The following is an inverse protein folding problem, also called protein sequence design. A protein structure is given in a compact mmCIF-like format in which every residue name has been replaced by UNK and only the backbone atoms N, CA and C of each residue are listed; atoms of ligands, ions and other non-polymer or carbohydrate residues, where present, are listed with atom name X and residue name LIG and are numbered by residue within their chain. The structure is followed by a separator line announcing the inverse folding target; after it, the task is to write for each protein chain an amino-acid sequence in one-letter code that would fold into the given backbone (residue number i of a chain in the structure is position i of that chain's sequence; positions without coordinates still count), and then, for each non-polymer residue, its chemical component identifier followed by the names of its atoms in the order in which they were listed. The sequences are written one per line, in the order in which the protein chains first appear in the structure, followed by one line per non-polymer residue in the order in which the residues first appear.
data_IF_334845099520
#
_entry.id   IF_334845099520
#
_cell.length_a   1.000
_cell.length_b   1.000
_cell.length_c   1.000
_cell.angle_alpha   90.00
_cell.angle_beta   90.00
_cell.angle_gamma   90.00
#
_symmetry.space_group_name_H-M   'P 1'
#
loop_
_entity.id
_entity.type
_entity.pdbx_description
1 polymer ?
#
# COMPACT_ATOMS: atom_id res chain seq x y z
N UNK A 1 49.93 40.91 10.71
CA UNK A 1 49.63 40.73 9.19
C UNK A 1 49.73 39.17 9.74
N UNK A 2 50.52 38.01 10.38
CA UNK A 2 50.32 36.92 10.50
C UNK A 2 48.80 36.11 11.00
N UNK A 3 47.40 37.41 11.97
CA UNK A 3 46.87 36.83 12.79
C UNK A 3 45.40 36.68 12.08
N UNK A 4 45.39 37.57 10.52
CA UNK A 4 43.98 37.78 9.96
C UNK A 4 44.20 36.58 9.39
N UNK A 5 45.97 35.58 8.98
CA UNK A 5 45.67 34.77 8.11
C UNK A 5 45.18 33.66 8.60
N UNK A 6 45.45 33.02 9.84
CA UNK A 6 45.21 32.03 11.26
C UNK A 6 43.55 32.04 11.07
N UNK A 7 42.43 33.32 11.47
CA UNK A 7 41.33 33.11 11.56
C UNK A 7 40.66 33.23 9.97
N UNK A 8 41.01 33.23 8.91
CA UNK A 8 40.09 33.18 7.72
C UNK A 8 40.86 31.77 7.17
N UNK A 9 41.86 30.98 7.60
CA UNK A 9 41.97 29.33 7.61
C UNK A 9 41.21 28.74 8.76
N UNK A 10 40.84 29.26 9.66
CA UNK A 10 40.28 28.53 10.44
C UNK A 10 38.26 28.33 9.87
N UNK A 11 37.70 29.91 9.56
CA UNK A 11 37.18 30.05 8.90
C UNK A 11 36.56 29.11 8.17
N UNK A 12 37.69 28.95 6.87
CA UNK A 12 37.79 28.17 5.87
C UNK A 12 37.36 26.40 5.85
N UNK A 13 38.33 25.82 6.90
CA UNK A 13 38.19 25.04 7.79
C UNK A 13 36.92 24.28 8.18
N UNK A 14 35.80 25.44 8.86
CA UNK A 14 34.65 25.56 9.13
C UNK A 14 33.82 25.41 8.48
N UNK A 15 33.77 25.97 7.16
CA UNK A 15 32.79 25.91 6.35
C UNK A 15 32.83 24.65 5.66
N UNK A 16 34.36 24.36 5.30
CA UNK A 16 34.13 22.67 4.48
C UNK A 16 33.97 21.66 5.27
N UNK A 17 33.81 21.34 6.25
CA UNK A 17 33.42 20.84 7.40
C UNK A 17 32.25 20.70 7.68
N UNK A 18 31.45 21.68 7.94
CA UNK A 18 29.63 22.33 7.50
C UNK A 18 29.42 21.54 6.09
N UNK A 19 29.61 21.63 4.94
CA UNK A 19 30.12 21.18 3.65
C UNK A 19 29.72 19.91 3.36
N UNK A 20 30.92 19.51 3.98
CA UNK A 20 31.28 17.61 4.19
C UNK A 20 30.16 17.43 4.99
N UNK A 21 29.35 17.46 6.27
CA UNK A 21 28.65 17.16 6.71
C UNK A 21 27.33 17.24 6.17
N UNK A 22 27.04 18.04 5.41
CA UNK A 22 25.74 18.21 4.54
C UNK A 22 25.62 17.32 3.36
N UNK A 23 27.31 16.78 2.90
CA UNK A 23 26.68 15.89 1.91
C UNK A 23 26.49 14.55 2.22
N UNK A 24 26.42 14.28 3.44
CA UNK A 24 26.42 12.50 3.83
C UNK A 24 25.08 12.66 4.10
N UNK A 25 24.28 13.49 4.33
CA UNK A 25 23.33 13.61 4.65
C UNK A 25 21.83 13.74 3.48
N UNK A 26 22.25 14.24 2.36
CA UNK A 26 21.64 14.53 1.28
C UNK A 26 21.43 13.33 0.75
N UNK A 27 21.87 12.15 0.44
CA UNK A 27 21.48 10.89 -0.39
C UNK A 27 20.68 10.14 -0.21
N UNK A 28 19.95 10.66 1.44
CA UNK A 28 18.75 10.39 1.75
C UNK A 28 17.57 10.92 1.45
N UNK A 29 17.35 11.53 0.75
CA UNK A 29 16.42 12.30 -0.06
C UNK A 29 15.89 12.38 -1.06
N UNK A 30 17.25 11.91 -2.01
CA UNK A 30 16.76 11.35 -3.47
C UNK A 30 15.58 9.81 -3.88
N UNK A 31 14.45 10.05 -4.17
CA UNK A 31 13.86 8.92 -4.08
C UNK A 31 14.15 8.34 -5.65
N UNK A 32 15.49 7.34 -4.93
CA UNK A 32 15.50 6.22 -6.43
C UNK A 32 14.63 5.02 -6.64
N UNK A 33 14.16 5.31 -7.97
CA UNK A 33 13.56 3.84 -8.48
C UNK A 33 13.76 2.83 -7.57
N UNK A 34 13.45 2.03 -6.27
CA UNK A 34 13.90 0.58 -6.26
C UNK A 34 12.71 -0.46 -7.13
N UNK A 35 13.70 -1.18 -7.73
CA UNK A 35 13.01 -2.58 -8.25
C UNK A 35 13.17 -3.31 -6.68
N UNK A 36 12.14 -3.96 -6.74
CA UNK A 36 12.23 -4.98 -5.79
C UNK A 36 13.60 -6.07 -6.45
N UNK A 37 14.68 -6.58 -5.57
CA UNK A 37 14.77 -7.95 -5.65
C UNK A 37 14.12 -8.92 -6.08
N UNK A 38 13.17 -9.12 -5.16
CA UNK A 38 11.81 -10.42 -5.28
C UNK A 38 10.32 -9.62 -5.46
N UNK A 39 10.26 -9.79 -7.00
CA UNK A 39 8.74 -8.86 -7.09
C UNK A 39 7.81 -10.17 -7.15
N UNK A 40 7.06 -9.31 -5.63
CA UNK A 40 5.68 -9.75 -5.46
C UNK A 40 4.61 -9.83 -6.41
N UNK A 41 3.36 -10.50 -6.18
CA UNK A 41 2.20 -10.18 -6.63
C UNK A 41 1.34 -9.86 -5.56
N UNK A 42 0.45 -8.93 -6.32
CA UNK A 42 -1.04 -8.69 -5.21
C UNK A 42 -2.47 -9.32 -6.04
N UNK A 43 -2.97 -9.94 -5.07
CA UNK A 43 -4.01 -10.20 -5.56
C UNK A 43 -5.13 -10.53 -4.93
N UNK A 44 -6.41 -10.60 -5.63
CA UNK A 44 -7.82 -11.06 -4.74
C UNK A 44 -8.04 -12.03 -4.04
N UNK A 45 -8.11 -12.54 -2.73
CA UNK A 45 -8.56 -13.52 -2.01
C UNK A 45 -9.81 -13.47 -1.41
N UNK A 46 -10.72 -14.05 -2.16
CA UNK A 46 -11.85 -14.20 -1.91
C UNK A 46 -12.44 -15.45 -0.62
N UNK A 47 -13.20 -15.46 -0.22
CA UNK A 47 -13.60 -16.63 1.13
C UNK A 47 -13.71 -18.13 -0.25
N UNK A 48 -13.74 -19.37 0.54
CA UNK A 48 -13.43 -19.82 2.15
C UNK A 48 -11.91 -19.14 2.35
N UNK A 49 -10.89 -18.69 1.51
CA UNK A 49 -9.37 -18.41 2.46
C UNK A 49 -9.24 -16.91 2.52
N UNK A 50 -10.33 -16.69 3.77
CA UNK A 50 -9.92 -15.51 4.69
C UNK A 50 -8.84 -15.52 5.24
N UNK A 51 -7.79 -16.04 5.14
CA UNK A 51 -6.69 -15.98 6.00
C UNK A 51 -5.37 -15.97 5.38
N UNK A 52 -4.32 -15.09 5.32
CA UNK A 52 -2.75 -14.71 5.88
C UNK A 52 -1.86 -15.36 4.79
N UNK A 53 -2.56 -16.26 4.21
CA UNK A 53 -0.50 -17.40 3.58
C UNK A 53 -1.07 -16.66 1.75
N UNK A 54 -0.95 -15.82 1.38
CA UNK A 54 -0.59 -15.26 0.26
C UNK A 54 -1.81 -15.39 -0.77
N UNK A 55 -1.43 -15.45 -2.29
CA UNK A 55 -2.07 -15.29 -3.26
C UNK A 55 -2.09 -16.76 -3.83
N UNK A 56 -3.40 -16.94 -3.85
CA UNK A 56 -4.25 -18.62 -4.22
C UNK A 56 -3.87 -18.71 -5.93
N UNK A 57 -3.69 -20.13 -5.78
CA UNK A 57 -3.29 -20.60 -7.43
C UNK A 57 -4.13 -20.75 -8.69
N UNK A 58 -5.32 -20.30 -8.17
CA UNK A 58 -6.46 -20.05 -8.70
C UNK A 58 -7.97 -18.99 -8.66
N UNK A 59 -8.10 -18.11 -9.35
CA UNK A 59 -8.96 -17.01 -9.35
C UNK A 59 -10.11 -17.53 -7.93
N UNK A 60 -10.06 -16.74 -6.81
CA UNK A 60 -10.98 -16.86 -6.20
C UNK A 60 -12.39 -16.93 -6.57
N UNK A 61 -13.08 -17.99 -6.36
CA UNK A 61 -14.64 -17.78 -6.50
C UNK A 61 -15.25 -17.54 -5.25
N UNK A 62 -16.42 -16.38 -5.26
CA UNK A 62 -17.22 -16.50 -3.88
C UNK A 62 -18.25 -17.54 -4.59
N UNK A 63 -18.28 -18.65 -3.75
CA UNK A 63 -19.07 -19.59 -3.60
C UNK A 63 -19.50 -19.39 -2.56
N UNK A 64 -21.41 -20.36 -2.93
CA UNK A 64 -22.52 -19.99 -2.00
C UNK A 64 -23.26 -19.06 -2.63
N UNK A 65 -23.52 -19.13 -3.86
CA UNK A 65 -24.60 -17.82 -4.41
C UNK A 65 -24.95 -16.77 -3.83
N UNK A 66 -24.25 -15.77 -3.22
CA UNK A 66 -24.89 -14.87 -2.26
C UNK A 66 -25.88 -14.16 -2.97
N UNK A 67 -26.75 -14.21 -1.88
CA UNK A 67 -28.29 -13.36 -2.31
C UNK A 67 -27.93 -11.97 -2.23
N UNK A 68 -28.63 -11.26 -3.87
CA UNK A 68 -28.77 -10.16 -3.08
C UNK A 68 -29.19 -9.25 -2.19
N UNK A 69 -28.25 -8.50 -1.89
CA UNK A 69 -28.25 -7.83 -0.78
C UNK A 69 -26.86 -8.18 0.26
N UNK A 70 -26.90 -9.36 0.09
CA UNK A 70 -26.01 -9.90 0.98
C UNK A 70 -24.39 -9.32 1.09
N UNK A 71 -23.63 -9.31 1.87
CA UNK A 71 -22.25 -9.16 2.37
C UNK A 71 -21.48 -10.06 1.76
N UNK A 72 -20.14 -10.33 1.12
CA UNK A 72 -19.44 -10.76 1.19
C UNK A 72 -17.91 -10.25 1.21
N UNK A 73 -17.22 -10.73 2.04
CA UNK A 73 -16.02 -9.92 2.52
C UNK A 73 -14.81 -10.40 1.69
N UNK A 74 -13.62 -9.78 0.82
CA UNK A 74 -12.54 -10.16 -0.06
C UNK A 74 -11.13 -9.64 0.58
N UNK A 75 -10.17 -10.34 0.88
CA UNK A 75 -8.92 -9.70 1.14
C UNK A 75 -8.10 -9.56 0.24
N UNK A 76 -7.26 -8.52 0.02
CA UNK A 76 -6.17 -8.38 -0.82
C UNK A 76 -4.79 -8.91 -0.45
N UNK A 77 -4.51 -9.98 -0.63
CA UNK A 77 -3.14 -10.48 -0.46
C UNK A 77 -1.95 -9.78 -1.31
N UNK A 78 -1.08 -10.10 -0.76
CA UNK A 78 0.51 -9.65 -1.85
C UNK A 78 1.17 -11.43 -0.90
N UNK A 79 2.02 -11.34 -2.30
CA UNK A 79 2.85 -12.76 -2.14
C UNK A 79 4.01 -12.72 -2.58
N UNK A 80 5.35 -13.13 -1.89
CA UNK A 80 6.48 -13.62 -2.20
C UNK A 80 7.44 -11.74 -2.87
N UNK A 81 6.94 -10.82 -1.90
CA UNK A 81 7.62 -9.46 -2.37
C UNK A 81 8.69 -9.20 -1.48
N UNK A 82 9.80 -8.11 -1.76
CA UNK A 82 10.58 -7.80 -0.69
C UNK A 82 9.82 -6.85 0.60
N UNK A 83 11.09 -6.90 1.31
CA UNK A 83 10.34 -5.99 2.62
C UNK A 83 9.73 -4.63 2.05
N UNK A 84 8.69 -4.23 2.85
CA UNK A 84 8.11 -3.34 2.09
C UNK A 84 7.52 -2.23 3.40
N UNK A 85 6.94 -1.14 3.42
CA UNK A 85 6.39 -0.51 4.80
C UNK A 85 5.32 0.51 4.33
N UNK A 86 5.07 -0.14 2.73
CA UNK A 86 3.27 0.49 2.80
C UNK A 86 3.07 0.37 1.54
N UNK A 87 1.91 0.69 1.23
CA UNK A 87 1.01 0.03 -0.13
C UNK A 87 0.31 1.40 -0.78
N UNK A 88 -0.30 1.64 -2.24
CA UNK A 88 -1.98 1.91 -2.68
C UNK A 88 -1.59 1.32 -3.49
N UNK A 89 -3.34 0.14 -3.33
CA UNK A 89 -3.91 -0.05 -4.25
C UNK A 89 -5.27 0.11 -4.61
N UNK A 90 -5.76 0.08 -6.31
CA UNK A 90 -6.88 0.50 -6.53
C UNK A 90 -7.35 -0.58 -6.89
N UNK A 91 -8.71 -1.03 -6.71
CA UNK A 91 -9.12 -2.34 -6.66
C UNK A 91 -10.90 -1.85 -7.46
N UNK A 92 -11.10 -2.53 -8.88
CA UNK A 92 -12.09 -1.50 -9.36
C UNK A 92 -13.42 -3.47 -9.56
N UNK A 93 -14.61 -2.99 -9.60
CA UNK A 93 -15.37 -4.03 -9.51
C UNK A 93 -16.60 -3.58 -10.79
N UNK A 94 -17.57 -4.48 -10.78
CA UNK A 94 -18.50 -4.04 -11.77
C UNK A 94 -19.65 -4.15 -10.80
N UNK A 95 -19.91 -2.74 -10.47
CA UNK A 95 -20.84 -1.96 -9.19
C UNK A 95 -22.30 -3.30 -9.55
N UNK A 96 -22.66 -3.63 -10.46
CA UNK A 96 -23.89 -3.82 -11.03
C UNK A 96 -24.09 -5.17 -10.51
N UNK A 97 -22.68 -5.89 -10.38
CA UNK A 97 -22.21 -7.34 -9.91
C UNK A 97 -21.66 -6.99 -7.97
N UNK A 98 -21.05 -6.42 -8.06
CA UNK A 98 -20.83 -6.39 -6.33
C UNK A 98 -20.39 -4.45 -5.90
N UNK A 99 -20.84 -4.28 -5.09
CA UNK A 99 -20.85 -2.78 -4.86
C UNK A 99 -19.72 -2.61 -3.89
N UNK A 100 -18.97 -2.60 -3.66
CA UNK A 100 -17.95 -1.79 -2.36
C UNK A 100 -19.20 -1.44 -1.99
N UNK A 101 -18.51 -1.36 0.01
CA UNK A 101 -19.55 -0.57 0.82
C UNK A 101 -18.12 -0.12 2.23
N UNK A 102 -16.96 -0.82 2.24
CA UNK A 102 -16.02 -0.46 3.01
C UNK A 102 -14.77 -1.15 3.06
N UNK A 103 -13.28 -0.55 3.03
CA UNK A 103 -12.80 -1.49 3.05
C UNK A 103 -11.73 -1.22 4.34
N UNK A 104 -10.60 -2.15 4.88
CA UNK A 104 -10.47 -2.48 6.78
C UNK A 104 -8.79 -2.53 6.59
N UNK A 105 -8.34 -2.11 7.49
CA UNK A 105 -7.06 -2.58 7.69
C UNK A 105 -6.53 -3.19 9.00
N UNK A 106 -7.69 -3.20 9.44
CA UNK A 106 -7.52 -4.08 10.94
C UNK A 106 -6.05 -5.37 10.97
N UNK A 107 -6.76 -5.84 9.92
CA UNK A 107 -5.61 -7.38 9.51
C UNK A 107 -4.73 -7.20 8.11
N UNK A 108 -4.01 -5.89 8.56
CA UNK A 108 -2.85 -6.00 7.66
C UNK A 108 -1.39 -6.50 7.95
N UNK A 109 -1.02 -6.83 6.92
CA UNK A 109 0.61 -7.27 7.44
C UNK A 109 1.79 -6.32 7.72
N UNK A 110 1.19 -5.26 7.51
CA UNK A 110 2.18 -4.26 7.84
C UNK A 110 2.19 -3.78 9.42
N UNK A 111 3.92 -3.39 9.73
CA UNK A 111 3.80 -3.59 10.77
C UNK A 111 3.14 -2.31 11.99
N UNK A 112 2.65 -2.50 13.50
CA UNK A 112 1.67 -1.63 13.71
C UNK A 112 2.86 -0.53 14.38
N UNK A 113 2.98 0.50 14.63
CA UNK A 113 1.29 1.25 14.17
C UNK A 113 1.12 1.88 12.86
N UNK A 114 0.40 1.65 12.34
CA UNK A 114 -0.01 2.02 10.71
C UNK A 114 -0.44 3.85 10.41
N UNK A 115 -0.75 4.37 9.42
CA UNK A 115 -0.67 5.44 8.89
C UNK A 115 -1.39 5.41 7.68
N UNK A 116 -2.74 5.12 7.49
CA UNK A 116 -3.67 5.08 6.70
C UNK A 116 -4.19 6.56 5.79
N UNK A 117 -3.03 6.12 4.42
CA UNK A 117 -3.14 7.82 3.60
C UNK A 117 -4.41 7.45 2.57
N UNK A 118 -4.93 6.51 2.54
CA UNK A 118 -6.17 6.64 1.60
C UNK A 118 -7.07 5.37 2.35
N UNK A 119 -8.30 5.79 2.30
CA UNK A 119 -9.25 4.62 2.49
C UNK A 119 -10.70 5.67 1.91
N UNK A 120 -10.35 4.46 0.25
CA UNK A 120 -11.93 5.93 -0.14
C UNK A 120 -12.57 4.54 -0.79
N UNK A 121 -13.87 4.65 -0.67
CA UNK A 121 -14.77 3.46 -1.50
C UNK A 121 -15.82 4.70 -2.62
N UNK A 122 -16.09 4.19 -3.60
CA UNK A 122 -16.66 4.98 -4.90
C UNK A 122 -16.54 6.14 -4.98
N UNK A 123 -14.93 6.63 -4.86
CA UNK A 123 -14.25 7.91 -5.05
C UNK A 123 -14.60 9.10 -3.70
N UNK A 124 -15.09 8.35 -2.29
CA UNK A 124 -15.64 9.29 -1.24
C UNK A 124 -14.62 8.55 -0.13
N UNK A 125 -14.14 9.21 0.92
CA UNK A 125 -13.11 9.06 1.86
C UNK A 125 -12.22 10.06 2.44
N UNK A 126 -11.06 9.51 2.95
CA UNK A 126 -10.00 10.19 2.74
C UNK A 126 -8.82 9.64 2.22
N UNK A 127 -7.72 10.71 1.40
CA UNK A 127 -6.81 10.51 0.83
C UNK A 127 -7.74 10.07 -0.87
N UNK A 128 -8.44 9.98 -1.37
CA UNK A 128 -9.39 9.78 -2.61
C UNK A 128 -8.40 10.51 -3.42
N UNK A 129 -8.18 10.19 -5.07
CA UNK A 129 -7.22 10.82 -6.19
C UNK A 129 -8.29 10.21 -6.72
N UNK A 130 -8.75 10.85 -7.85
CA UNK A 130 -10.19 10.74 -9.05
C UNK A 130 -9.02 10.72 -10.11
N UNK A 131 -8.41 11.51 -10.01
CA UNK A 131 -7.19 11.73 -11.21
C UNK A 131 -6.22 10.85 -11.07
N UNK A 132 -6.14 9.91 -10.72
CA UNK A 132 -5.39 8.69 -9.89
C UNK A 132 -6.40 7.30 -10.34
N UNK A 133 -7.50 7.44 -10.57
CA UNK A 133 -8.42 5.92 -10.81
C UNK A 133 -8.92 6.11 -9.98
N UNK A 134 -9.14 6.77 -9.00
CA UNK A 134 -10.60 6.48 -7.90
C UNK A 134 -11.62 6.94 -8.62
N UNK A 135 -12.89 6.33 -8.05
CA UNK A 135 -14.09 6.82 -8.63
C UNK A 135 -15.24 5.43 -8.62
N UNK A 136 -16.33 5.48 -9.00
CA UNK A 136 -17.37 4.18 -9.01
C UNK A 136 -17.22 3.26 -9.04
N UNK A 137 -17.63 1.71 -8.25
CA UNK A 137 -17.06 0.66 -8.39
C UNK A 137 -15.08 0.03 -8.01
N UNK A 138 -14.64 1.47 -7.66
CA UNK A 138 -13.03 1.21 -7.20
C UNK A 138 -13.31 1.56 -5.82
N UNK A 139 -12.40 0.69 -5.02
CA UNK A 139 -11.75 0.99 -3.31
C UNK A 139 -10.64 1.53 -3.53
N UNK A 140 -10.04 2.72 -3.36
CA UNK A 140 -8.62 2.96 -3.21
C UNK A 140 -8.23 2.79 -1.51
N UNK A 141 -7.27 1.98 -1.73
CA UNK A 141 -6.70 1.98 -0.26
C UNK A 141 -5.14 2.32 -0.24
N UNK A 142 -4.17 2.88 0.53
CA UNK A 142 -3.12 3.26 0.71
C UNK A 142 -2.87 3.06 2.54
N UNK A 143 -1.78 2.47 2.55
CA UNK A 143 -1.19 2.52 4.25
C UNK A 143 0.38 2.70 4.13
N UNK A 144 0.98 2.97 5.07
CA UNK A 144 1.92 3.29 5.51
C UNK A 144 2.33 2.62 7.26
N UNK A 145 3.24 1.83 7.28
CA UNK A 145 4.20 1.33 8.57
C UNK A 145 4.78 2.18 9.48
N UNK A 146 4.19 2.86 10.50
CA UNK A 146 5.34 3.85 11.10
C UNK A 146 6.55 3.16 12.10
N UNK A 147 6.74 1.72 11.80
CA UNK A 147 7.46 0.83 12.82
C UNK A 147 8.46 0.50 11.90
N UNK A 148 8.29 0.50 10.44
CA UNK A 148 9.63 -0.15 9.75
C UNK A 148 8.86 -0.76 8.24
N UNK A 149 9.95 -1.59 8.05
CA UNK A 149 9.45 -2.60 7.02
C UNK A 149 9.12 -4.05 7.66
N UNK A 150 8.25 -4.52 6.43
CA UNK A 150 7.69 -6.10 6.22
C UNK A 150 9.37 -6.75 6.66
N UNK A 151 8.97 -8.05 6.72
CA UNK A 151 10.02 -9.42 6.84
C UNK A 151 9.74 -9.65 5.62
N UNK A 152 11.09 -10.00 4.37
CA UNK A 152 10.86 -10.62 3.34
C UNK A 152 11.36 -12.02 3.83
N UNK A 153 10.57 -13.15 2.66
CA UNK A 153 9.29 -12.26 1.23
C UNK A 153 8.36 -12.25 2.48
N UNK A 154 7.44 -10.99 2.00
CA UNK A 154 6.49 -10.41 2.52
C UNK A 154 5.41 -11.28 1.76
N UNK A 155 4.84 -11.51 2.57
CA UNK A 155 3.12 -12.64 2.04
C UNK A 155 2.17 -12.34 3.20
N UNK A 156 1.11 -12.31 2.81
CA UNK A 156 -0.13 -11.98 4.03
C UNK A 156 -1.07 -10.91 3.01
N UNK A 157 -1.71 -10.60 4.21
CA UNK A 157 -3.12 -9.35 3.52
C UNK A 157 -2.75 -8.61 3.76
N UNK A 158 -3.10 -7.09 2.84
CA UNK A 158 -2.82 -6.32 2.94
C UNK A 158 -4.01 -5.05 3.53
N UNK A 159 -5.01 -5.49 2.93
CA UNK A 159 -6.46 -5.22 3.41
C UNK A 159 -7.68 -5.92 3.07
N UNK A 160 -8.75 -5.57 3.76
CA UNK A 160 -10.44 -6.23 3.42
C UNK A 160 -10.92 -5.36 2.86
N UNK A 161 -11.62 -6.18 1.67
CA UNK A 161 -12.74 -5.24 0.99
C UNK A 161 -14.37 -6.09 1.40
N UNK A 162 -15.41 -5.31 2.14
CA UNK A 162 -16.86 -5.88 2.57
C UNK A 162 -17.19 -5.20 1.03
N UNK A 163 -18.40 -6.05 -0.15
CA UNK A 163 -18.89 -5.87 -1.06
C UNK A 163 -20.48 -5.95 -0.59
N UNK A 164 -21.23 -5.29 -1.42
CA UNK A 164 -22.66 -5.51 -1.08
C UNK A 164 -22.90 -6.91 -2.95
N UNK A 165 -23.71 -7.74 -2.33
CA UNK A 165 -23.89 -8.53 -3.79
C UNK A 165 -25.19 -7.63 -4.59
N UNK A 166 -25.15 -6.97 -5.69
CA UNK A 166 -26.05 -6.87 -6.15
C UNK A 166 -26.77 -7.27 -7.83
N UNK A 167 -25.97 -8.16 -8.43
CA UNK A 167 -26.23 -9.51 -9.31
C UNK A 167 -25.39 -10.84 -9.02
N UNK A 168 -26.34 -12.17 -9.39
CA UNK A 168 -25.77 -13.18 -9.38
C UNK A 168 -25.54 -13.76 -10.66
N UNK A 169 -24.47 -12.89 -11.92
CA UNK A 169 -24.33 -13.44 -12.53
C UNK A 169 -23.03 -13.25 -12.58
N UNK A 170 -21.68 -14.29 -13.01
CA UNK A 170 -20.23 -14.50 -12.93
C UNK A 170 -19.70 -13.36 -13.74
N UNK A 171 -18.88 -12.20 -13.06
CA UNK A 171 -18.15 -11.65 -13.55
C UNK A 171 -16.75 -11.67 -13.85
N UNK A 172 -16.86 -11.72 -14.62
CA UNK A 172 -14.52 -11.46 -15.07
C UNK A 172 -14.39 -10.58 -15.63
N UNK A 173 -13.53 -9.92 -15.13
CA UNK A 173 -12.47 -8.51 -15.86
C UNK A 173 -11.55 -9.43 -17.17
#
# INVERSE_FOLDING_TARGET
MSDNRRISLLKLLAILGIMLLGATIAPMMIPSSAHGLIVGIVCVAAPPITSTSGCPSSPATIIGSPTIGSRVVVAINIDGSDALNGFRIFVKTDITILNPVKADLNNTLLAQPILPLANCINGAGTGCSLSSGDGPGVVDVGAVSLAGLSTPPTTGNLFEIVYQVAGTTTGST
#
